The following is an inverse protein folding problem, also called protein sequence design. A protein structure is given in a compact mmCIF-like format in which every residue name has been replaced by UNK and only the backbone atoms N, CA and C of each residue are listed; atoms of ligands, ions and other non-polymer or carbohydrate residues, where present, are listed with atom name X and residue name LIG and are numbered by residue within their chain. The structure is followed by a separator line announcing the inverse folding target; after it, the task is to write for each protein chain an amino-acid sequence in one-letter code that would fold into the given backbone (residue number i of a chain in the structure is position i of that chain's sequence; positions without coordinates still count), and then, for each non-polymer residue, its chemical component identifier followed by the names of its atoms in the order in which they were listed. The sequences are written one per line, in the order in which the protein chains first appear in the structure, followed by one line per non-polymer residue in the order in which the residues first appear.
data_IF_537012028176
#
_entry.id   IF_537012028176
#
_cell.length_a   1.000
_cell.length_b   1.000
_cell.length_c   1.000
_cell.angle_alpha   90.00
_cell.angle_beta   90.00
_cell.angle_gamma   90.00
#
_symmetry.space_group_name_H-M   'P 1'
#
loop_
_entity.id
_entity.type
_entity.pdbx_description
1 polymer ?
#
# COMPACT_ATOMS: atom_id res chain seq x y z
N UNK A 1 -10.73 13.61 -4.25
CA UNK A 1 -11.47 12.38 -4.21
C UNK A 1 -10.76 10.49 -3.90
N UNK A 2 -11.34 10.25 -2.91
CA UNK A 2 -10.55 8.97 -2.89
C UNK A 2 -11.33 7.90 -3.68
N UNK A 3 -10.76 7.35 -3.99
CA UNK A 3 -11.01 5.65 -4.38
C UNK A 3 -10.13 4.81 -3.66
N UNK A 4 -11.42 4.07 -3.26
CA UNK A 4 -11.32 2.09 -2.87
C UNK A 4 -10.32 1.79 -3.80
N UNK A 5 -9.19 1.45 -2.87
CA UNK A 5 -8.33 0.71 -3.56
C UNK A 5 -8.58 -1.15 -3.15
N UNK A 6 -8.05 -2.05 -4.43
CA UNK A 6 -8.53 -3.02 -4.53
C UNK A 6 -7.66 -4.10 -3.31
N UNK A 7 -6.58 -3.51 -3.15
CA UNK A 7 -5.17 -4.17 -2.21
C UNK A 7 -5.97 -4.16 -0.80
N UNK A 8 -6.65 -3.36 -0.41
CA UNK A 8 -7.21 -3.14 1.11
C UNK A 8 -7.80 -4.42 2.12
N UNK A 9 -8.06 -5.56 1.09
CA UNK A 9 -8.58 -6.34 2.00
C UNK A 9 -6.99 -7.57 2.21
N UNK A 10 -6.26 -7.07 1.58
CA UNK A 10 -5.14 -7.82 1.65
C UNK A 10 -4.36 -7.19 2.40
N UNK A 11 -4.55 -6.00 2.85
CA UNK A 11 -3.99 -5.57 4.05
C UNK A 11 -4.27 -5.92 5.26
N UNK A 12 -5.93 -5.76 5.15
CA UNK A 12 -6.83 -6.61 5.76
C UNK A 12 -6.29 -8.09 6.68
N UNK A 13 -5.96 -8.73 5.75
CA UNK A 13 -5.48 -10.05 6.23
C UNK A 13 -4.11 -10.12 6.30
N UNK A 14 -3.15 -9.19 5.78
CA UNK A 14 -2.18 -9.74 6.26
C UNK A 14 -1.61 -8.70 7.08
N UNK A 15 -2.22 -7.76 8.01
CA UNK A 15 -2.61 -7.40 9.80
C UNK A 15 -2.93 -8.28 10.44
N UNK A 16 -3.84 -9.51 9.83
CA UNK A 16 -4.24 -10.72 10.79
C UNK A 16 -3.04 -11.33 11.34
N UNK A 17 -2.21 -11.40 9.98
CA UNK A 17 -1.14 -12.74 10.25
C UNK A 17 0.98 -12.29 10.32
N UNK A 18 0.65 -10.80 10.31
CA UNK A 18 1.86 -10.54 10.30
C UNK A 18 2.21 -9.26 11.42
N UNK A 19 3.28 -9.30 12.10
CA UNK A 19 3.53 -8.02 12.87
C UNK A 19 3.59 -6.34 12.46
N UNK A 20 4.39 -6.82 11.29
CA UNK A 20 4.20 -5.51 10.25
C UNK A 20 3.84 -6.11 8.25
N UNK A 21 2.98 -4.59 7.91
CA UNK A 21 2.92 -4.90 6.84
C UNK A 21 3.15 -3.31 6.33
N UNK A 22 4.40 -3.16 4.95
CA UNK A 22 4.46 -2.95 4.41
C UNK A 22 4.41 -2.37 3.19
N UNK A 23 3.48 -0.99 2.78
CA UNK A 23 3.26 -0.74 1.53
C UNK A 23 4.35 -0.21 1.18
N UNK A 24 4.73 -0.83 -0.26
CA UNK A 24 5.61 0.24 -1.17
C UNK A 24 5.22 0.30 -2.34
N UNK A 25 6.02 0.90 -3.26
CA UNK A 25 5.26 1.59 -4.59
C UNK A 25 6.30 2.75 -5.18
N UNK A 26 5.57 3.47 -6.14
CA UNK A 26 6.81 4.50 -6.58
C UNK A 26 5.72 5.90 -5.87
N UNK A 27 6.46 7.03 -6.09
CA UNK A 27 5.87 8.21 -5.68
C UNK A 27 4.28 8.52 -6.06
N UNK A 28 3.68 9.24 -4.82
CA UNK A 28 2.42 9.64 -5.89
C UNK A 28 1.67 8.59 -6.05
N UNK A 29 1.64 7.44 -5.95
CA UNK A 29 0.61 6.05 -6.21
C UNK A 29 -0.34 6.39 -5.34
N UNK A 30 -0.60 7.16 -4.12
CA UNK A 30 -1.53 7.24 -3.27
C UNK A 30 -0.80 6.35 -2.20
N UNK A 31 0.32 5.78 -1.48
CA UNK A 31 0.59 5.17 -0.23
C UNK A 31 0.00 5.62 0.91
N UNK A 32 0.49 6.83 1.38
CA UNK A 32 0.08 7.77 2.74
C UNK A 32 -1.28 7.71 2.22
N UNK A 33 -2.04 7.77 1.45
CA UNK A 33 -3.36 8.10 1.35
C UNK A 33 -4.41 6.69 1.61
N UNK A 34 -4.11 5.69 0.80
CA UNK A 34 -4.19 4.35 1.17
C UNK A 34 -4.34 4.33 2.86
N UNK A 35 -2.90 4.12 3.46
CA UNK A 35 -2.79 3.73 4.69
C UNK A 35 -3.47 4.26 5.64
N UNK A 36 -3.76 5.45 5.99
CA UNK A 36 -4.90 6.73 6.50
C UNK A 36 -6.18 6.32 6.34
N UNK A 37 -6.43 5.74 5.25
CA UNK A 37 -7.89 5.20 5.01
C UNK A 37 -8.66 3.65 5.61
N UNK A 38 -7.50 3.13 5.29
CA UNK A 38 -7.35 1.29 5.93
C UNK A 38 -7.13 1.40 7.48
N UNK A 39 -6.62 2.34 8.17
CA UNK A 39 -6.43 2.34 9.11
C UNK A 39 -6.40 4.07 10.49
N UNK A 40 -7.60 4.53 9.94
CA UNK A 40 -7.77 5.83 10.46
C UNK A 40 -7.66 6.27 11.88
N UNK A 41 -7.45 5.20 12.56
CA UNK A 41 -7.47 5.06 14.19
C UNK A 41 -6.59 5.35 14.67
N UNK A 42 -5.29 4.49 13.61
CA UNK A 42 -3.76 4.56 13.93
C UNK A 42 -3.42 5.57 14.36
N UNK A 43 -2.12 5.66 15.20
CA UNK A 43 -1.58 6.77 15.19
C UNK A 43 -0.33 7.15 14.11
N UNK A 44 -0.34 8.03 13.22
CA UNK A 44 0.28 8.25 11.80
C UNK A 44 1.32 9.41 12.48
N UNK A 45 3.08 8.85 12.09
CA UNK A 45 4.24 9.61 11.71
C UNK A 45 4.38 9.50 10.40
N UNK A 46 5.10 11.03 9.81
CA UNK A 46 5.52 11.03 8.54
C UNK A 46 7.58 11.16 8.68
N UNK A 47 7.56 10.08 8.36
CA UNK A 47 9.11 10.45 8.40
C UNK A 47 9.90 11.54 7.61
N UNK A 48 8.65 12.21 6.53
CA UNK A 48 9.58 12.86 6.20
C UNK A 48 9.09 14.44 6.97
N UNK A 49 8.36 14.72 7.64
CA UNK A 49 8.58 15.49 9.08
C UNK A 49 9.47 15.51 9.67
N UNK A 50 10.13 16.46 9.92
CA UNK A 50 11.56 16.83 10.85
C UNK A 50 10.61 16.77 12.44
N UNK A 51 9.95 17.13 12.58
CA UNK A 51 9.42 16.69 14.03
C UNK A 51 8.86 15.47 14.47
N UNK A 52 8.58 14.87 13.36
CA UNK A 52 7.64 13.17 13.75
C UNK A 52 9.79 12.17 13.16
N UNK A 53 10.15 12.82 12.53
CA UNK A 53 11.75 12.23 12.35
C UNK A 53 12.68 12.00 13.66
N UNK A 54 12.69 13.55 14.17
CA UNK A 54 13.26 13.82 15.63
C UNK A 54 12.72 12.49 16.42
N UNK A 55 11.38 12.54 16.87
CA UNK A 55 10.44 12.23 17.93
C UNK A 55 10.82 10.69 17.86
N UNK A 56 10.99 10.18 16.57
CA UNK A 56 11.41 8.52 16.38
C UNK A 56 12.57 8.30 16.69
N UNK A 57 13.43 9.14 16.21
CA UNK A 57 15.04 8.43 16.17
C UNK A 57 15.63 8.92 17.11
N UNK A 58 15.25 10.43 18.26
CA UNK A 58 15.95 10.42 19.85
C UNK A 58 15.45 9.49 20.42
N UNK A 59 15.04 8.83 20.36
CA UNK A 59 14.76 7.65 21.19
C UNK A 59 13.67 6.40 20.87
N UNK A 60 14.23 5.67 19.89
CA UNK A 60 13.53 4.33 19.20
C UNK A 60 12.91 3.55 19.96
N UNK A 61 13.78 3.20 21.39
CA UNK A 61 12.69 2.11 21.79
C UNK A 61 12.20 2.83 22.91
N UNK A 62 12.05 3.81 23.07
CA UNK A 62 11.41 4.29 24.40
C UNK A 62 10.12 4.75 23.60
N UNK A 63 10.27 5.52 22.12
CA UNK A 63 9.08 6.10 21.75
C UNK A 63 7.89 4.60 21.43
N UNK A 64 8.34 3.26 20.79
CA UNK A 64 7.54 2.56 20.58
C UNK A 64 7.38 1.85 22.18
N UNK A 65 7.82 1.82 23.10
CA UNK A 65 7.48 1.65 24.55
C UNK A 65 6.23 2.14 24.81
N UNK A 66 6.33 3.71 24.73
CA UNK A 66 5.14 4.56 25.20
C UNK A 66 4.02 4.16 24.24
N UNK A 67 4.49 4.13 23.21
CA UNK A 67 2.91 4.12 21.98
C UNK A 67 2.06 2.08 21.97
N UNK A 68 0.46 2.87 21.98
CA UNK A 68 0.08 1.55 21.18
C UNK A 68 0.63 1.12 20.56
N UNK A 69 0.09 -0.36 20.26
CA UNK A 69 0.83 -1.24 19.10
C UNK A 69 0.42 -0.93 17.79
N UNK A 70 -0.48 0.06 17.42
CA UNK A 70 -0.89 0.51 16.40
C UNK A 70 -0.64 1.34 15.95
N UNK A 71 0.47 1.99 15.01
CA UNK A 71 1.08 3.18 14.40
C UNK A 71 1.59 2.78 12.90
N UNK A 72 1.00 3.47 11.96
CA UNK A 72 1.46 4.18 10.64
C UNK A 72 3.27 4.27 10.87
N UNK A 73 3.39 4.31 9.69
CA UNK A 73 5.02 4.66 9.99
C UNK A 73 5.24 5.25 8.13
N UNK A 74 4.98 6.58 7.67
CA UNK A 74 5.42 7.02 6.55
C UNK A 74 6.17 6.99 5.81
N UNK A 75 6.76 6.71 4.67
CA UNK A 75 8.38 7.14 4.36
C UNK A 75 9.19 6.20 4.81
N UNK A 76 9.27 5.16 5.38
CA UNK A 76 10.06 4.29 5.86
C UNK A 76 11.63 4.34 5.79
N UNK A 77 11.84 4.52 4.60
CA UNK A 77 13.07 4.99 3.93
C UNK A 77 14.02 5.74 4.59
N UNK A 78 13.35 6.71 4.93
CA UNK A 78 13.69 7.82 5.79
C UNK A 78 14.98 7.75 6.85
N UNK A 79 14.61 6.52 7.48
CA UNK A 79 15.05 5.83 8.87
C UNK A 79 15.49 4.37 8.56
N UNK A 80 15.79 4.09 8.19
CA UNK A 80 16.93 2.60 7.14
C UNK A 80 16.62 1.38 8.91
N UNK A 81 17.16 2.35 9.90
CA UNK A 81 17.43 1.45 11.30
C UNK A 81 16.55 0.64 12.34
N UNK A 82 14.97 1.70 11.67
CA UNK A 82 13.92 1.49 11.69
C UNK A 82 13.24 0.01 12.10
N UNK A 83 14.15 -0.48 10.55
CA UNK A 83 13.66 -1.86 10.33
C UNK A 83 14.66 -3.01 11.78
N UNK A 84 15.80 -2.63 12.11
CA UNK A 84 16.23 -3.40 13.41
C UNK A 84 15.47 -2.98 14.94
N UNK A 85 15.08 -1.86 14.59
CA UNK A 85 14.51 -1.27 16.37
C UNK A 85 13.22 -2.04 16.01
N UNK A 86 12.21 -2.39 15.13
CA UNK A 86 11.14 -2.92 15.20
C UNK A 86 11.56 -4.77 15.20
N UNK A 87 12.22 -5.13 14.78
CA UNK A 87 12.50 -6.58 15.47
C UNK A 87 12.81 -6.55 16.27
N UNK A 88 13.84 -5.65 17.20
CA UNK A 88 13.33 -6.05 18.59
C UNK A 88 12.65 -5.97 19.68
N UNK A 89 11.95 -5.12 19.03
CA UNK A 89 10.68 -4.68 19.33
C UNK A 89 9.39 -5.71 19.39
N UNK A 90 9.45 -6.41 18.40
CA UNK A 90 9.21 -7.71 17.72
C UNK A 90 8.86 -9.30 18.38
N UNK A 91 10.11 -8.98 18.43
CA UNK A 91 11.00 -10.19 19.01
C UNK A 91 10.12 -10.57 20.40
N UNK A 92 9.98 -9.36 21.38
CA UNK A 92 9.45 -9.30 22.85
C UNK A 92 8.29 -9.78 22.66
N UNK A 93 7.58 -9.60 21.44
CA UNK A 93 6.06 -10.47 21.64
C UNK A 93 5.78 -10.89 20.45
N UNK A 94 6.14 -11.83 19.53
CA UNK A 94 5.91 -12.90 18.39
C UNK A 94 4.68 -12.90 18.19
N UNK A 95 3.64 -13.06 19.19
CA UNK A 95 2.13 -13.61 18.83
C UNK A 95 1.47 -12.31 18.71
N UNK A 96 1.70 -10.70 18.95
CA UNK A 96 1.04 -9.52 18.47
C UNK A 96 1.36 -9.49 17.21
N UNK A 97 -0.05 -9.38 16.57
CA UNK A 97 0.24 -9.04 14.58
C UNK A 97 -0.63 -8.06 14.60
N UNK A 98 -0.34 -7.31 13.24
CA UNK A 98 -1.25 -6.14 13.18
C UNK A 98 -0.64 -5.00 13.95
N UNK A 99 0.54 -4.78 14.34
CA UNK A 99 1.01 -3.71 15.13
C UNK A 99 1.54 -2.44 14.46
N UNK A 100 2.17 -3.06 13.58
CA UNK A 100 2.50 -1.28 12.61
C UNK A 100 2.54 -1.64 11.18
N UNK A 101 1.85 -1.21 10.55
CA UNK A 101 1.91 -0.15 9.22
C UNK A 101 2.80 0.37 8.43
N UNK A 102 3.45 0.14 8.05
CA UNK A 102 4.65 1.14 7.07
C UNK A 102 4.35 1.44 5.48
N UNK A 103 4.60 2.54 5.13
CA UNK A 103 4.81 2.91 3.80
C UNK A 103 6.20 2.94 3.07
N UNK A 104 6.81 3.13 1.70
CA UNK A 104 8.06 3.45 1.49
C UNK A 104 8.15 3.89 -0.05
N UNK A 105 9.02 4.32 -0.83
CA UNK A 105 9.43 4.23 -2.21
C UNK A 105 10.00 2.95 -2.48
N UNK A 106 9.59 2.36 -3.52
CA UNK A 106 10.38 1.00 -3.83
C UNK A 106 11.77 1.31 -4.02
N UNK A 107 12.47 1.84 -3.32
CA UNK A 107 13.74 1.86 -3.27
C UNK A 107 14.71 0.58 -2.90
N UNK A 108 15.98 0.56 -3.62
CA UNK A 108 16.58 -0.85 -3.24
C UNK A 108 16.73 -1.33 -1.80
N UNK A 109 16.98 0.34 -0.60
CA UNK A 109 17.50 0.12 0.28
C UNK A 109 16.10 -0.22 1.49
N UNK A 110 14.89 0.07 0.91
CA UNK A 110 13.91 -0.40 1.73
C UNK A 110 13.64 -1.82 0.96
N UNK A 111 14.08 -2.54 0.07
CA UNK A 111 13.69 -3.74 -0.35
C UNK A 111 14.59 -4.55 0.58
N UNK A 112 16.22 -3.81 0.47
CA UNK A 112 16.85 -5.04 1.45
C UNK A 112 16.64 -4.78 3.06
N UNK A 113 16.02 -3.60 3.54
CA UNK A 113 15.93 -3.61 4.76
C UNK A 113 14.68 -4.29 5.08
N UNK A 114 13.91 -4.43 4.61
CA UNK A 114 12.92 -5.27 4.61
C UNK A 114 13.05 -7.01 4.08
N UNK A 115 13.76 -7.61 3.74
CA UNK A 115 14.18 -8.09 3.05
C UNK A 115 15.45 -9.26 4.20
N UNK A 116 16.56 -8.45 4.56
CA UNK A 116 17.66 -8.84 5.42
C UNK A 116 17.00 -9.18 7.09
N UNK A 117 16.54 -7.94 7.32
CA UNK A 117 16.27 -7.88 8.99
C UNK A 117 14.59 -7.95 9.74
N UNK A 118 13.69 -8.40 8.46
CA UNK A 118 12.18 -8.50 8.99
C UNK A 118 12.06 -9.43 8.50
N UNK A 119 12.79 -10.76 7.76
CA UNK A 119 12.37 -11.78 7.16
C UNK A 119 11.22 -12.63 8.50
N UNK A 120 10.09 -13.25 8.10
CA UNK A 120 9.11 -14.03 9.01
C UNK A 120 8.31 -12.96 9.60
N UNK A 121 8.50 -11.72 9.58
CA UNK A 121 8.07 -10.89 10.98
C UNK A 121 7.58 -9.45 10.27
N UNK A 122 7.37 -9.25 8.58
CA UNK A 122 6.90 -8.13 7.59
C UNK A 122 6.17 -8.82 6.53
N UNK A 123 5.26 -8.29 6.30
CA UNK A 123 4.68 -8.55 4.97
C UNK A 123 4.87 -7.75 4.10
N UNK A 124 5.33 -7.58 2.89
CA UNK A 124 5.35 -6.47 1.96
C UNK A 124 4.17 -6.67 0.89
N UNK A 125 3.63 -5.62 0.49
CA UNK A 125 2.57 -5.01 -0.66
C UNK A 125 3.00 -4.18 -1.39
N UNK A 126 3.37 -4.43 -2.91
CA UNK A 126 3.47 -3.37 -4.19
C UNK A 126 2.10 -2.82 -4.19
N UNK A 127 2.22 -1.21 -4.25
CA UNK A 127 0.81 -0.49 -4.70
C UNK A 127 1.32 0.54 -5.95
N UNK A 128 0.61 0.33 -6.68
CA UNK A 128 0.61 0.69 -8.25
C UNK A 128 -0.15 1.92 -8.41
N UNK A 129 0.09 2.68 -9.64
CA UNK A 129 -1.16 3.55 -9.66
C UNK A 129 -2.81 2.62 -9.86
N UNK A 130 -3.80 3.68 -9.61
CA UNK A 130 -4.80 3.31 -10.20
C UNK A 130 -5.17 2.00 -10.91
N UNK A 131 -5.60 0.73 -10.75
CA UNK A 131 -6.21 0.11 -12.15
C UNK A 131 -7.56 1.16 -12.46
N UNK A 132 -7.66 0.86 -14.01
CA UNK A 132 -9.14 1.05 -14.50
C UNK A 132 -9.98 0.90 -13.75
N UNK A 133 -10.50 -0.57 -13.24
CA UNK A 133 -11.25 -0.45 -12.20
C UNK A 133 -11.73 0.29 -11.00
N UNK A 134 -10.56 0.44 -10.39
CA UNK A 134 -10.75 1.36 -8.82
C UNK A 134 -10.96 2.40 -9.43
N UNK A 135 -10.21 3.22 -10.43
CA UNK A 135 -11.06 4.61 -11.13
C UNK A 135 -11.96 5.29 -11.48
N UNK A 136 -12.81 4.24 -12.01
CA UNK A 136 -14.17 4.22 -12.75
C UNK A 136 -15.17 3.27 -11.52
N UNK A 137 -14.44 2.86 -10.07
CA UNK A 137 -15.46 2.43 -8.87
C UNK A 137 -16.41 1.14 -9.45
N UNK A 138 -15.53 0.18 -10.73
CA UNK A 138 -15.88 -0.95 -10.91
C UNK A 138 -15.28 -2.28 -10.40
N UNK A 139 -16.45 -3.27 -9.98
CA UNK A 139 -15.95 -4.10 -8.78
C UNK A 139 -14.81 -5.36 -9.42
N UNK A 140 -13.82 -5.80 -9.11
CA UNK A 140 -12.58 -6.89 -9.29
C UNK A 140 -13.00 -7.29 -10.83
N UNK A 141 -12.52 -7.41 -11.58
CA UNK A 141 -12.59 -8.35 -13.01
C UNK A 141 -12.53 -9.90 -12.41
N UNK A 142 -13.56 -10.35 -12.79
CA UNK A 142 -13.86 -11.69 -12.29
C UNK A 142 -12.69 -12.73 -13.05
N UNK A 143 -11.85 -12.30 -13.59
CA UNK A 143 -10.93 -12.97 -14.47
C UNK A 143 -10.07 -13.50 -13.29
N UNK A 144 -9.71 -12.02 -12.49
CA UNK A 144 -8.42 -12.66 -11.33
C UNK A 144 -9.18 -13.39 -10.04
N UNK A 145 -10.35 -14.17 -9.89
CA UNK A 145 -10.79 -14.91 -9.88
C UNK A 145 -10.70 -16.95 -10.37
N UNK A 146 -11.34 -16.62 -11.40
CA UNK A 146 -11.05 -17.60 -12.14
C UNK A 146 -9.35 -18.09 -12.44
N UNK A 147 -8.73 -17.34 -12.97
CA UNK A 147 -7.29 -17.56 -12.63
C UNK A 147 -6.60 -17.88 -11.66
N UNK A 148 -7.27 -17.39 -9.93
CA UNK A 148 -6.90 -18.21 -8.97
C UNK A 148 -7.23 -19.32 -8.55
N UNK A 149 -7.89 -20.42 -9.51
CA UNK A 149 -8.17 -21.85 -9.20
C UNK A 149 -7.06 -23.05 -9.76
N UNK A 150 -7.11 -23.96 -9.38
CA UNK A 150 -5.92 -24.74 -9.42
C UNK A 150 -6.28 -25.23 -11.28
N UNK A 151 -7.57 -25.33 -11.86
CA UNK A 151 -8.05 -25.40 -13.02
C UNK A 151 -8.90 -24.54 -13.40
N UNK A 152 -8.50 -23.74 -14.44
CA UNK A 152 -9.65 -22.85 -14.55
C UNK A 152 -10.47 -23.49 -15.44
N UNK A 153 -11.93 -22.78 -15.57
CA UNK A 153 -12.95 -23.08 -16.22
C UNK A 153 -12.36 -22.17 -17.72
N UNK A 154 -12.42 -22.98 -18.65
CA UNK A 154 -12.50 -21.72 -19.95
C UNK A 154 -13.34 -21.41 -20.63
N UNK A 155 -14.18 -22.10 -20.31
CA UNK A 155 -16.17 -21.86 -21.01
C UNK A 155 -16.36 -20.77 -20.10
N UNK A 156 -16.14 -20.72 -18.69
CA UNK A 156 -16.56 -19.39 -18.07
C UNK A 156 -16.04 -17.90 -18.34
N UNK A 157 -13.97 -18.69 -18.95
CA UNK A 157 -13.18 -17.82 -19.34
C UNK A 157 -13.73 -16.67 -20.70
N UNK A 158 -14.34 -17.68 -21.52
CA UNK A 158 -14.82 -17.13 -22.90
C UNK A 158 -16.39 -16.32 -22.48
N UNK A 159 -17.20 -16.82 -22.28
CA UNK A 159 -18.02 -16.14 -21.77
C UNK A 159 -18.09 -14.39 -20.90
N UNK A 160 -16.83 -14.24 -20.03
CA UNK A 160 -16.86 -12.96 -19.24
C UNK A 160 -17.54 -11.68 -20.05
N UNK A 161 -18.09 -11.22 -19.48
CA UNK A 161 -18.39 -10.39 -19.90
C UNK A 161 -17.57 -8.62 -19.38
N UNK A 162 -16.87 -7.54 -19.99
CA UNK A 162 -15.74 -6.75 -19.59
C UNK A 162 -16.84 -5.77 -19.06
N UNK A 163 -16.51 -5.42 -17.57
CA UNK A 163 -17.20 -4.58 -16.88
C UNK A 163 -16.55 -2.74 -16.98
N UNK A 164 -15.87 -2.78 -17.62
CA UNK A 164 -15.75 -1.47 -18.38
C UNK A 164 -15.83 -1.45 -20.45
N UNK A 165 -16.38 -0.18 -20.61
CA UNK A 165 -16.17 0.13 -21.80
C UNK A 165 -15.17 0.29 -22.66
N UNK A 166 -14.67 0.01 -23.92
CA UNK A 166 -13.69 0.43 -24.75
C UNK A 166 -12.97 1.27 -24.34
N UNK A 167 -13.76 2.57 -24.02
CA UNK A 167 -13.55 4.19 -24.28
C UNK A 167 -13.38 4.31 -23.04
N UNK A 168 -13.65 3.83 -22.08
CA UNK A 168 -12.92 3.63 -20.51
C UNK A 168 -12.06 3.67 -20.60
N UNK A 169 -11.25 2.24 -21.24
CA UNK A 169 -10.05 1.43 -20.92
C UNK A 169 -8.89 2.55 -22.15
N UNK A 170 -9.16 3.06 -23.19
CA UNK A 170 -8.58 3.46 -23.61
C UNK A 170 -8.51 4.86 -23.02
N UNK A 171 -9.19 5.51 -22.65
CA UNK A 171 -9.33 6.68 -21.55
C UNK A 171 -7.70 6.71 -20.21
N UNK A 172 -8.47 5.36 -19.96
CA UNK A 172 -7.22 4.88 -18.88
C UNK A 172 -5.86 5.03 -19.36
N UNK A 173 -5.91 4.12 -20.34
CA UNK A 173 -4.55 3.67 -21.13
C UNK A 173 -3.94 5.56 -21.58
N UNK A 174 -4.73 6.75 -22.11
CA UNK A 174 -4.08 7.63 -22.34
C UNK A 174 -3.85 8.94 -21.04
N UNK A 175 -4.52 8.95 -19.98
CA UNK A 175 -4.05 9.20 -18.83
C UNK A 175 -3.33 8.97 -17.80
N UNK A 176 -3.20 7.55 -18.17
CA UNK A 176 -2.44 6.67 -16.81
C UNK A 176 -3.31 6.65 -15.94
N UNK A 177 -2.69 5.96 -14.40
CA UNK A 177 -3.77 5.63 -13.34
C UNK A 177 -2.99 6.61 -12.09
N UNK A 178 -2.35 7.42 -12.44
CA UNK A 178 -1.50 8.20 -11.11
C UNK A 178 -2.19 8.90 -10.95
N UNK A 179 -2.66 9.11 -9.48
CA UNK A 179 -3.90 9.40 -8.43
C UNK A 179 -4.12 10.51 -8.86
N UNK A 180 -2.93 11.69 -9.02
CA UNK A 180 -3.15 13.15 -9.02
C UNK A 180 -3.51 13.62 -10.36
N UNK A 181 -2.56 13.24 -11.26
CA UNK A 181 -2.71 13.53 -12.82
C UNK A 181 -4.01 13.10 -12.98
N UNK A 182 -4.37 11.71 -12.79
CA UNK A 182 -5.76 11.13 -13.22
C UNK A 182 -6.92 11.77 -12.90
N UNK A 183 -6.64 12.37 -11.41
CA UNK A 183 -7.96 13.14 -11.21
C UNK A 183 -8.14 14.51 -11.67
N UNK A 184 -6.79 15.52 -12.22
CA UNK A 184 -7.07 16.28 -12.21
C UNK A 184 -7.19 16.27 -13.85
N UNK A 185 -6.82 15.58 -14.61
CA UNK A 185 -6.83 15.26 -16.08
C UNK A 185 -8.14 15.06 -16.68
N UNK A 186 -9.29 14.66 -15.68
CA UNK A 186 -11.01 14.28 -16.25
C UNK A 186 -11.60 16.13 -16.35
N UNK A 187 -11.12 16.65 -15.40
CA UNK A 187 -10.98 18.29 -15.24
C UNK A 187 -10.68 18.85 -16.64
N UNK A 188 -9.14 18.59 -17.20
CA UNK A 188 -8.64 19.32 -17.82
C UNK A 188 -8.10 18.66 -19.03
N UNK A 189 -9.16 17.91 -20.15
CA UNK A 189 -9.03 17.59 -21.28
C UNK A 189 -7.80 18.03 -22.15
N UNK A 190 -7.76 18.90 -22.41
CA UNK A 190 -6.87 19.90 -22.98
C UNK A 190 -4.72 19.45 -23.19
N UNK A 191 -4.77 18.87 -21.58
CA UNK A 191 -3.53 18.39 -21.17
C UNK A 191 -2.93 17.44 -21.75
N UNK A 192 -3.81 16.58 -21.92
CA UNK A 192 -3.85 15.41 -22.29
C UNK A 192 -3.48 15.38 -23.90
N UNK A 193 -4.06 15.78 -24.94
CA UNK A 193 -4.18 15.72 -26.27
C UNK A 193 -2.85 16.41 -26.41
N UNK A 194 -2.10 15.87 -27.65
CA UNK A 194 -0.79 16.65 -28.50
C UNK A 194 -2.14 17.49 -29.42
#
# INVERSE_FOLDING_TARGET
MYKKRLIEQKIDRLLEMFPVVAIIGSRQCGKSTLVKNVRPDWKYYDLERPDDYQLITSDPLGFFARQSEKTIIDEAQQYPELFNVLRGIIDRDRKAVGRFLLTGSSSPDIVKGLSESMAGRIASIELWPFKAAEFYDKPIPQIYSLLSQDKPDLDRISNLKSELDVKQIYDHWQLGGYPEPRIKGCDTPEFYGL
#
